data_IF_577717379387
#
_entry.id   IF_577717379387
#
_cell.length_a   1.000
_cell.length_b   1.000
_cell.length_c   1.000
_cell.angle_alpha   90.00
_cell.angle_beta   90.00
_cell.angle_gamma   90.00
#
_symmetry.space_group_name_H-M   'P 1'
#
loop_
_entity.id
_entity.type
_entity.pdbx_description
1 polymer ?
#
# COMPACT_ATOMS: atom_id res chain seq x y z
N UNK A 1 0.02 -12.00 -22.23
CA UNK A 1 -0.63 -10.84 -23.06
C UNK A 1 -0.79 -10.11 -21.62
N UNK A 2 -0.21 -8.51 -22.03
CA UNK A 2 -0.48 -7.93 -20.71
C UNK A 2 -1.45 -6.65 -20.84
N UNK A 3 -2.13 -6.85 -22.19
CA UNK A 3 -3.07 -5.76 -22.70
C UNK A 3 -4.08 -6.43 -23.48
N UNK A 4 -5.25 -6.54 -22.58
CA UNK A 4 -6.59 -7.03 -23.24
C UNK A 4 -7.50 -6.00 -24.63
N UNK A 5 -7.58 -4.44 -24.40
CA UNK A 5 -8.16 -3.49 -24.92
C UNK A 5 -9.48 -3.71 -24.29
N UNK A 6 -9.93 -4.75 -23.34
CA UNK A 6 -11.04 -4.51 -22.86
C UNK A 6 -11.65 -3.26 -22.43
N UNK A 7 -10.24 -2.45 -21.44
CA UNK A 7 -10.82 -0.94 -20.68
C UNK A 7 -11.00 0.37 -21.47
N UNK A 8 -10.73 0.04 -22.84
CA UNK A 8 -10.69 1.47 -23.70
C UNK A 8 -12.14 1.86 -23.88
N UNK A 9 -13.05 1.36 -23.82
CA UNK A 9 -14.08 2.29 -23.46
C UNK A 9 -14.54 2.89 -21.98
N UNK A 10 -13.26 3.10 -21.15
CA UNK A 10 -13.41 4.05 -19.91
C UNK A 10 -14.11 2.81 -18.69
N UNK A 11 -14.01 1.76 -19.17
CA UNK A 11 -14.50 0.81 -17.94
C UNK A 11 -13.36 -0.32 -17.47
N UNK A 12 -13.75 -1.34 -16.38
CA UNK A 12 -13.16 -2.24 -16.07
C UNK A 12 -13.67 -3.54 -15.05
N UNK A 13 -12.96 -4.45 -15.16
CA UNK A 13 -14.02 -5.21 -14.02
C UNK A 13 -13.04 -5.01 -13.09
N UNK A 14 -14.11 -5.19 -11.42
CA UNK A 14 -13.02 -4.77 -10.20
C UNK A 14 -12.95 -6.48 -10.10
N UNK A 15 -12.73 -6.44 -8.52
CA UNK A 15 -12.14 -8.01 -8.00
C UNK A 15 -13.39 -9.20 -8.19
N UNK A 16 -14.09 -8.58 -8.13
CA UNK A 16 -15.17 -9.70 -8.38
C UNK A 16 -15.36 -9.51 -9.17
N UNK A 17 -15.33 -9.53 -10.40
CA UNK A 17 -16.15 -9.75 -11.64
C UNK A 17 -16.94 -8.23 -12.46
N UNK A 18 -17.31 -7.93 -11.60
CA UNK A 18 -18.35 -6.61 -12.12
C UNK A 18 -17.72 -5.64 -12.77
N UNK A 19 -18.53 -5.04 -13.97
CA UNK A 19 -17.93 -4.35 -14.66
C UNK A 19 -18.37 -2.73 -14.25
N UNK A 20 -17.53 -2.07 -14.36
CA UNK A 20 -17.45 -1.18 -13.75
C UNK A 20 -17.06 0.65 -14.18
N UNK A 21 -16.87 1.66 -14.24
CA UNK A 21 -16.44 2.57 -14.69
C UNK A 21 -15.23 3.09 -13.79
N UNK A 22 -13.96 3.42 -14.43
CA UNK A 22 -12.72 3.27 -13.93
C UNK A 22 -12.50 4.50 -13.35
N UNK A 23 -13.71 5.30 -13.25
CA UNK A 23 -14.04 6.75 -11.97
C UNK A 23 -14.86 6.58 -10.96
N UNK A 24 -14.76 5.18 -11.04
CA UNK A 24 -15.54 4.83 -9.71
C UNK A 24 -14.88 4.50 -8.81
N UNK A 25 -14.86 5.04 -7.40
CA UNK A 25 -14.59 5.59 -5.81
C UNK A 25 -14.12 4.60 -5.71
N UNK A 26 -13.78 3.45 -5.92
CA UNK A 26 -13.19 1.64 -5.76
C UNK A 26 -11.78 1.77 -6.26
N UNK A 27 -12.19 2.25 -7.98
CA UNK A 27 -11.00 1.92 -8.79
C UNK A 27 -10.23 3.33 -8.19
N UNK A 28 -10.52 4.70 -7.92
CA UNK A 28 -9.99 5.51 -7.63
C UNK A 28 -8.88 5.24 -6.30
N UNK A 29 -9.65 4.13 -5.35
CA UNK A 29 -9.06 3.81 -4.20
C UNK A 29 -7.90 2.61 -4.41
N UNK A 30 -8.34 1.70 -4.91
CA UNK A 30 -7.16 0.74 -5.90
C UNK A 30 -6.11 1.35 -6.34
N UNK A 31 -6.31 2.50 -7.34
CA UNK A 31 -5.10 3.37 -8.02
C UNK A 31 -4.25 3.83 -6.84
N UNK A 32 -4.72 4.54 -5.44
CA UNK A 32 -3.97 5.07 -4.79
C UNK A 32 -3.23 4.78 -3.96
N UNK A 33 -3.53 3.46 -3.88
CA UNK A 33 -3.08 2.19 -3.02
C UNK A 33 -2.22 1.55 -3.32
N UNK A 34 -1.87 1.55 -5.09
CA UNK A 34 -0.83 0.94 -6.21
C UNK A 34 -0.12 2.05 -6.50
N UNK A 35 -0.14 3.17 -6.15
CA UNK A 35 0.32 4.71 -6.09
C UNK A 35 1.42 4.62 -5.03
N UNK A 36 0.79 4.59 -3.28
CA UNK A 36 1.62 4.11 -2.65
C UNK A 36 2.58 3.08 -2.67
N UNK A 37 2.05 1.90 -2.96
CA UNK A 37 2.79 0.75 -2.73
C UNK A 37 3.94 0.71 -4.18
N UNK A 38 3.84 1.75 -5.14
CA UNK A 38 4.65 2.01 -6.20
C UNK A 38 6.00 3.09 -5.33
N UNK A 39 5.61 4.24 -4.74
CA UNK A 39 6.30 5.31 -4.32
C UNK A 39 6.84 4.39 -3.09
N UNK A 40 6.73 3.70 -2.17
CA UNK A 40 7.31 2.63 -1.30
C UNK A 40 8.06 1.82 -1.87
N UNK A 41 7.92 1.47 -2.89
CA UNK A 41 9.27 0.49 -3.17
C UNK A 41 10.09 1.24 -4.14
N UNK A 42 10.13 2.01 -4.66
CA UNK A 42 11.23 3.20 -5.34
C UNK A 42 12.14 3.29 -3.94
N UNK A 43 11.21 3.71 -2.96
CA UNK A 43 12.09 4.79 -1.41
C UNK A 43 13.11 3.60 -1.48
N UNK A 44 12.53 2.23 -1.04
CA UNK A 44 12.79 1.30 -0.72
C UNK A 44 14.37 0.75 -1.65
N UNK A 45 14.35 0.90 -2.95
CA UNK A 45 15.32 0.89 -4.20
C UNK A 45 16.41 1.73 -3.77
N UNK A 46 16.13 3.14 -2.68
CA UNK A 46 17.63 3.74 -2.50
C UNK A 46 17.80 3.50 -1.21
N UNK A 47 17.34 2.98 -0.17
CA UNK A 47 17.44 2.82 1.15
C UNK A 47 18.84 1.72 1.43
N UNK A 48 19.78 2.10 1.91
CA UNK A 48 20.80 1.74 2.20
C UNK A 48 21.14 -0.10 3.57
N UNK A 49 20.22 1.12 4.56
CA UNK A 49 19.58 0.18 6.30
C UNK A 49 18.60 -1.34 5.72
N UNK A 50 19.16 -2.27 5.71
CA UNK A 50 18.37 -3.32 5.82
C UNK A 50 17.29 -3.38 6.46
N UNK A 51 17.44 -3.28 7.72
CA UNK A 51 16.27 -2.74 8.65
C UNK A 51 15.19 -1.93 7.78
N UNK A 52 15.61 -0.80 7.40
CA UNK A 52 14.43 0.05 6.57
C UNK A 52 13.49 -0.44 5.87
N UNK A 53 14.76 -1.09 5.06
CA UNK A 53 14.24 -1.94 3.73
C UNK A 53 13.84 -3.19 3.84
N UNK A 54 13.66 -3.58 5.17
CA UNK A 54 12.69 -4.62 5.50
C UNK A 54 10.90 -4.34 5.95
N UNK A 55 11.56 -3.46 6.80
CA UNK A 55 10.12 -2.73 7.55
C UNK A 55 9.29 -1.87 6.20
N UNK A 56 9.88 -1.77 5.03
CA UNK A 56 9.13 -1.11 3.57
C UNK A 56 8.87 -2.41 3.22
N UNK A 57 9.55 -3.12 3.35
CA UNK A 57 8.24 -4.62 2.60
C UNK A 57 7.84 -5.16 2.88
N UNK A 58 7.59 -4.72 4.66
CA UNK A 58 6.50 -5.71 5.45
C UNK A 58 5.16 -4.81 5.17
N UNK A 59 5.73 -3.08 5.03
CA UNK A 59 4.21 -1.94 4.92
C UNK A 59 3.89 -2.66 3.58
N UNK A 60 4.92 -2.86 2.08
CA UNK A 60 3.95 -2.99 0.94
C UNK A 60 3.32 -4.49 0.88
N UNK A 61 3.81 -5.73 2.03
CA UNK A 61 3.15 -6.29 1.83
C UNK A 61 1.42 -6.64 2.56
N UNK A 62 1.92 -5.63 3.40
CA UNK A 62 0.56 -5.24 4.53
C UNK A 62 -0.67 -4.36 3.24
N UNK A 63 -0.09 -3.47 2.39
CA UNK A 63 -1.41 -2.77 2.01
C UNK A 63 -1.72 -3.55 0.83
N UNK A 64 -0.62 -4.38 0.32
CA UNK A 64 -1.36 -5.35 -1.03
C UNK A 64 -2.47 -6.22 -0.16
N UNK A 65 -1.97 -6.66 1.05
CA UNK A 65 -2.69 -7.33 2.01
C UNK A 65 -4.47 -6.66 2.25
N UNK A 66 -4.22 -5.19 2.48
CA UNK A 66 -5.38 -4.52 2.78
C UNK A 66 -6.02 -4.25 1.25
N UNK A 67 -5.36 -4.47 0.78
CA UNK A 67 -6.01 -4.07 -1.15
C UNK A 67 -6.89 -5.42 -1.35
N UNK A 68 -6.15 -6.53 -0.89
CA UNK A 68 -7.30 -7.88 -1.62
C UNK A 68 -8.31 -8.08 -1.00
N UNK A 69 -8.56 -7.56 1.02
CA UNK A 69 -9.29 -7.68 1.46
C UNK A 69 -10.31 -7.01 1.74
N UNK A 70 -10.44 -5.52 0.97
CA UNK A 70 -11.16 -4.72 0.24
C UNK A 70 -11.90 -5.17 -0.65
N UNK A 71 -10.65 -5.03 -1.86
CA UNK A 71 -11.72 -5.60 -2.92
C UNK A 71 -12.01 -6.85 -3.22
N UNK A 72 -11.59 -7.62 -2.24
CA UNK A 72 -12.72 -9.14 -2.64
C UNK A 72 -13.63 -9.19 -1.37
N UNK A 73 -14.04 -7.79 -0.52
CA UNK A 73 -14.89 -8.19 0.52
C UNK A 73 -15.11 -9.22 1.55
N UNK A 74 -13.51 -9.24 1.66
CA UNK A 74 -13.06 -10.58 2.58
C UNK A 74 -12.82 -11.53 2.11
N UNK A 75 -13.06 -12.16 1.03
CA UNK A 75 -13.03 -13.55 0.57
C UNK A 75 -11.29 -13.96 0.60
N UNK A 76 -10.38 -13.08 0.48
CA UNK A 76 -9.17 -12.85 -0.13
C UNK A 76 -7.88 -13.01 1.25
N UNK A 77 -6.52 -12.73 0.99
CA UNK A 77 -5.84 -12.45 1.65
C UNK A 77 -6.45 -11.76 2.71
N UNK A 78 -5.92 -11.48 4.25
CA UNK A 78 -6.47 -10.62 4.96
C UNK A 78 -4.96 -9.70 5.50
N UNK A 79 -5.49 -8.55 5.69
CA UNK A 79 -4.16 -7.57 6.41
C UNK A 79 -4.01 -8.18 7.59
N UNK A 80 -2.83 -8.34 8.57
CA UNK A 80 -2.58 -9.09 9.77
C UNK A 80 -3.50 -8.10 10.79
N UNK A 81 -4.36 -9.32 12.46
CA UNK A 81 -4.74 -8.25 13.18
C UNK A 81 -3.29 -7.53 13.67
N UNK A 82 -2.66 -7.73 13.49
CA UNK A 82 -1.09 -6.84 14.77
C UNK A 82 -0.58 -5.53 13.99
N UNK A 83 -0.92 -5.85 12.60
CA UNK A 83 -0.73 -4.45 11.56
C UNK A 83 -0.31 -3.06 12.39
N UNK A 84 -1.16 -2.62 12.53
CA UNK A 84 -0.96 -1.57 13.74
C UNK A 84 -0.25 -1.42 14.85
N UNK A 85 -0.25 -2.21 15.49
CA UNK A 85 0.54 -2.29 16.96
C UNK A 85 1.89 -2.31 16.35
N UNK A 86 2.19 -3.48 15.73
CA UNK A 86 3.99 -3.42 14.81
C UNK A 86 3.94 -2.08 14.12
N UNK A 87 3.07 -1.55 13.13
CA UNK A 87 3.59 0.14 13.05
C UNK A 87 3.69 1.06 14.53
N UNK A 88 3.34 0.69 15.21
CA UNK A 88 3.72 1.16 16.82
C UNK A 88 4.87 1.08 17.45
N UNK A 89 5.16 -0.19 17.11
CA UNK A 89 6.54 -1.03 17.74
C UNK A 89 7.44 -0.25 17.15
N UNK A 90 7.53 0.21 15.54
CA UNK A 90 8.39 0.58 14.47
C UNK A 90 8.60 1.82 15.13
N UNK A 91 7.47 3.14 15.07
CA UNK A 91 7.79 4.18 15.38
C UNK A 91 8.30 4.50 16.41
N UNK A 92 7.82 4.22 17.72
CA UNK A 92 8.54 3.72 18.94
C UNK A 92 10.43 3.43 18.96
N UNK A 93 10.46 2.44 18.03
CA UNK A 93 11.65 2.22 17.87
C UNK A 93 12.78 3.48 17.07
N UNK A 94 12.02 4.12 16.25
CA UNK A 94 12.67 4.95 15.24
C UNK A 94 13.08 6.69 16.32
N UNK A 95 11.80 6.66 16.80
CA UNK A 95 11.82 7.87 17.73
C UNK A 95 12.42 8.12 18.37
N UNK A 96 13.20 6.60 19.35
CA UNK A 96 14.43 6.25 20.16
C UNK A 96 15.77 6.91 19.61
N UNK A 97 15.63 6.39 18.10
CA UNK A 97 17.11 6.53 17.67
C UNK A 97 17.36 7.94 17.07
N UNK A 98 16.30 8.73 16.58
CA UNK A 98 15.66 10.21 15.70
C UNK A 98 16.28 11.21 17.67
N UNK A 99 15.40 10.67 18.46
CA UNK A 99 15.39 11.48 19.82
C UNK A 99 14.38 12.91 19.82
N UNK A 100 14.83 13.89 19.95
CA UNK A 100 13.79 15.27 20.04
C UNK A 100 13.48 15.98 18.88
N UNK A 101 12.43 15.41 18.02
CA UNK A 101 12.11 16.43 17.03
C UNK A 101 11.34 17.34 17.55
N UNK A 102 11.71 19.24 17.81
CA UNK A 102 10.98 20.17 18.42
C UNK A 102 10.47 21.07 17.27
N UNK A 103 10.53 20.99 16.64
CA UNK A 103 10.15 22.21 15.04
C UNK A 103 10.02 21.21 13.87
N UNK A 104 9.40 22.10 12.62
CA UNK A 104 9.18 21.33 11.62
C UNK A 104 9.72 20.96 10.62
N UNK A 105 10.05 19.90 10.24
CA UNK A 105 11.14 18.63 8.92
C UNK A 105 10.70 19.66 7.69
N UNK A 106 11.37 20.67 6.75
CA UNK A 106 11.21 20.61 5.42
C UNK A 106 11.42 19.41 4.84
N UNK A 107 10.86 18.60 3.82
CA UNK A 107 11.17 17.62 2.85
C UNK A 107 12.01 18.17 1.94
#
# INVERSE_FOLDING_TARGET
MVYTRRGDSGETDNATGQRIKKDNPIIEWEGTLDELISHIGFSKSQVKWEDIRDDLTTVQLDLFHLGEEILTSGNGRKLRDDGVSWMEGRIATYLKEVGNVKLFVVP
#
